data_IF_663824258736
#
_entry.id   IF_663824258736
#
_cell.length_a   1.000
_cell.length_b   1.000
_cell.length_c   1.000
_cell.angle_alpha   90.00
_cell.angle_beta   90.00
_cell.angle_gamma   90.00
#
_symmetry.space_group_name_H-M   'P 1'
#
loop_
_entity.id
_entity.type
_entity.pdbx_description
1 polymer ?
#
# COMPACT_ATOMS: atom_id res chain seq x y z
N UNK A 1 8.05 13.10 -7.76
CA UNK A 1 7.20 12.66 -8.32
C UNK A 1 7.09 10.97 -7.66
N UNK A 2 5.91 10.05 -8.18
CA UNK A 2 5.95 8.39 -8.30
C UNK A 2 6.24 8.55 -9.17
N UNK A 3 7.13 7.22 -8.49
CA UNK A 3 7.38 6.10 -9.93
C UNK A 3 6.59 5.80 -10.61
N UNK A 4 6.82 4.73 -11.70
CA UNK A 4 5.46 4.28 -12.88
C UNK A 4 4.70 2.95 -11.28
N UNK A 5 5.40 2.42 -10.46
CA UNK A 5 4.49 1.78 -9.79
C UNK A 5 3.30 2.68 -8.92
N UNK A 6 4.23 3.23 -8.13
CA UNK A 6 3.24 4.26 -7.68
C UNK A 6 1.88 5.15 -8.98
N UNK A 7 2.22 5.20 -10.03
CA UNK A 7 1.25 5.46 -10.95
C UNK A 7 0.20 3.95 -11.27
N UNK A 8 0.81 3.13 -10.63
CA UNK A 8 0.45 1.32 -11.45
C UNK A 8 -0.79 1.41 -9.37
N UNK A 9 -0.49 1.83 -8.69
CA UNK A 9 -1.23 1.59 -7.57
C UNK A 9 -2.26 2.75 -7.30
N UNK A 10 -2.26 3.86 -7.81
CA UNK A 10 -3.22 5.00 -8.41
C UNK A 10 -4.31 4.99 -9.19
N UNK A 11 -3.62 3.94 -10.15
CA UNK A 11 -4.51 3.47 -11.68
C UNK A 11 -5.14 2.72 -10.96
N UNK A 12 -4.91 1.42 -10.35
CA UNK A 12 -5.56 0.23 -9.88
C UNK A 12 -6.79 0.23 -8.67
N UNK A 13 -6.19 1.68 -7.86
CA UNK A 13 -7.61 1.78 -7.20
C UNK A 13 -8.55 2.79 -7.55
N UNK A 14 -8.27 3.83 -8.67
CA UNK A 14 -9.26 4.69 -9.48
C UNK A 14 -9.88 3.80 -10.62
N UNK A 15 -9.60 2.17 -10.63
CA UNK A 15 -10.11 1.24 -12.03
C UNK A 15 -11.78 1.64 -12.08
N UNK A 16 -12.32 1.29 -12.05
CA UNK A 16 -13.81 1.06 -12.60
C UNK A 16 -13.92 -0.05 -12.56
N UNK A 17 -14.74 -0.94 -11.47
CA UNK A 17 -15.36 -2.36 -12.03
C UNK A 17 -16.80 -2.08 -13.25
N UNK A 18 -17.37 -1.16 -13.08
CA UNK A 18 -18.59 -1.13 -13.76
C UNK A 18 -19.56 -2.85 -13.46
N UNK A 19 -19.30 -2.83 -12.22
CA UNK A 19 -20.19 -4.00 -11.69
C UNK A 19 -19.69 -4.89 -11.69
N UNK A 20 -18.19 -5.69 -12.23
CA UNK A 20 -17.25 -6.65 -12.32
C UNK A 20 -16.71 -6.87 -10.43
N UNK A 21 -16.67 -7.71 -10.25
CA UNK A 21 -15.99 -8.27 -9.36
C UNK A 21 -14.38 -8.20 -9.56
N UNK A 22 -13.69 -7.44 -9.50
CA UNK A 22 -12.20 -7.46 -10.43
C UNK A 22 -11.13 -7.34 -8.86
N UNK A 23 -10.53 -8.03 -8.27
CA UNK A 23 -9.86 -8.27 -7.63
C UNK A 23 -8.65 -7.25 -7.55
N UNK A 24 -7.92 -6.45 -6.34
CA UNK A 24 -6.91 -5.94 -6.29
C UNK A 24 -5.84 -6.35 -6.83
N UNK A 25 -5.53 -7.51 -7.20
CA UNK A 25 -4.37 -8.63 -7.67
C UNK A 25 -4.77 -8.20 -9.00
N UNK A 26 -5.65 -8.25 -9.66
CA UNK A 26 -6.15 -8.47 -10.94
C UNK A 26 -5.85 -6.24 -11.72
N UNK A 27 -6.73 -5.15 -10.75
CA UNK A 27 -6.31 -4.32 -11.34
C UNK A 27 -5.25 -3.62 -11.04
N UNK A 28 -4.11 -4.33 -10.57
CA UNK A 28 -2.67 -3.88 -10.54
C UNK A 28 -2.21 -4.37 -11.50
N UNK A 29 -2.42 -6.05 -12.02
CA UNK A 29 -1.89 -6.30 -13.49
C UNK A 29 -2.69 -4.98 -14.74
N UNK A 30 -3.90 -5.36 -14.81
CA UNK A 30 -4.00 -4.44 -15.84
C UNK A 30 -3.47 -3.03 -15.32
N UNK A 31 -3.19 -2.56 -14.13
CA UNK A 31 -2.22 -0.94 -14.34
C UNK A 31 -1.10 -1.19 -14.88
N UNK A 32 -0.54 -2.32 -14.06
CA UNK A 32 1.54 -2.16 -14.85
C UNK A 32 1.60 -2.89 -16.42
N UNK A 33 0.57 -3.43 -16.79
CA UNK A 33 0.24 -3.81 -18.01
C UNK A 33 0.16 -2.20 -19.08
N UNK A 34 -0.70 -1.62 -18.61
CA UNK A 34 -0.46 -0.39 -19.27
C UNK A 34 0.26 0.43 -19.28
N UNK A 35 1.02 0.65 -18.09
CA UNK A 35 2.46 1.54 -17.78
C UNK A 35 3.76 0.79 -18.28
N UNK A 36 3.42 -0.53 -18.51
CA UNK A 36 4.69 -1.21 -18.89
C UNK A 36 4.45 -2.18 -19.78
N UNK A 37 3.85 -1.48 -21.13
CA UNK A 37 3.53 -2.35 -22.23
C UNK A 37 4.35 -3.26 -22.40
N UNK A 38 5.74 -3.12 -22.32
CA UNK A 38 6.34 -4.32 -23.86
C UNK A 38 7.41 -4.80 -22.58
N UNK A 39 7.35 -4.83 -21.27
CA UNK A 39 8.20 -5.31 -20.32
C UNK A 39 7.72 -6.18 -18.97
N UNK A 40 7.50 -6.94 -18.86
CA UNK A 40 6.72 -8.03 -18.75
C UNK A 40 7.65 -8.27 -17.39
N UNK A 41 9.01 -8.09 -17.14
CA UNK A 41 9.84 -8.29 -15.87
C UNK A 41 9.49 -6.90 -14.96
N UNK A 42 8.80 -5.56 -15.46
CA UNK A 42 8.65 -4.80 -14.48
C UNK A 42 7.07 -5.09 -14.20
N UNK A 43 6.32 -5.65 -15.32
CA UNK A 43 4.96 -5.86 -15.05
C UNK A 43 4.93 -7.20 -13.85
N UNK A 44 5.73 -8.00 -13.46
CA UNK A 44 5.57 -9.18 -12.67
C UNK A 44 6.86 -8.97 -11.28
N UNK A 45 7.00 -7.37 -11.12
CA UNK A 45 7.85 -6.91 -9.76
C UNK A 45 6.94 -7.08 -8.80
N UNK A 46 7.68 -7.78 -7.46
CA UNK A 46 6.41 -8.22 -6.50
C UNK A 46 6.47 -7.75 -5.63
N UNK A 47 7.96 -7.07 -4.93
CA UNK A 47 7.88 -5.78 -4.06
C UNK A 47 6.57 -4.65 -4.00
N UNK A 48 6.97 -4.26 -5.34
CA UNK A 48 5.55 -3.00 -4.99
C UNK A 48 4.12 -3.75 -5.77
N UNK A 49 3.78 -4.52 -5.83
CA UNK A 49 2.65 -5.38 -6.30
C UNK A 49 2.23 -5.87 -4.63
N UNK A 50 3.32 -6.58 -3.69
CA UNK A 50 3.28 -6.92 -2.34
C UNK A 50 2.94 -5.78 -1.21
N UNK A 51 3.54 -5.25 -1.33
CA UNK A 51 2.84 -3.41 -0.92
C UNK A 51 1.51 -2.81 -1.08
N UNK A 52 1.39 -3.03 -2.41
CA UNK A 52 -0.36 -2.57 -2.79
C UNK A 52 -0.88 -3.56 -2.39
N UNK A 53 -1.07 -4.81 -2.49
CA UNK A 53 -1.59 -5.54 -1.48
C UNK A 53 -1.69 -6.18 -0.34
N UNK A 54 -0.57 -5.62 0.16
CA UNK A 54 -0.90 -5.89 1.71
C UNK A 54 -1.51 -4.58 2.62
N UNK A 55 -1.28 -3.64 1.62
CA UNK A 55 -1.97 -1.92 1.97
C UNK A 55 -3.74 -2.55 1.80
N UNK A 56 -4.21 -3.15 0.49
CA UNK A 56 -5.42 -3.63 0.61
C UNK A 56 -6.02 -4.86 1.48
N UNK A 57 -4.47 -5.96 1.90
CA UNK A 57 -5.79 -6.58 3.01
C UNK A 57 -6.06 -6.28 4.37
N UNK A 58 -5.09 -5.18 4.57
CA UNK A 58 -4.98 -4.38 5.83
C UNK A 58 -6.71 -3.64 5.63
N UNK A 59 -7.00 -3.31 4.55
CA UNK A 59 -7.79 -2.17 4.59
C UNK A 59 -7.80 -0.81 4.70
N UNK A 60 -6.30 -0.69 4.25
CA UNK A 60 -5.55 0.50 4.45
C UNK A 60 -6.16 1.31 3.07
N UNK A 61 -6.96 0.96 1.76
CA UNK A 61 -7.07 1.21 0.66
C UNK A 61 -8.29 2.05 0.59
N UNK A 62 -8.53 3.07 0.53
CA UNK A 62 -10.36 3.81 0.54
C UNK A 62 -10.64 3.23 -0.85
N UNK A 63 -12.03 2.83 -0.65
CA UNK A 63 -12.75 2.02 -1.53
C UNK A 63 -12.42 0.33 -1.91
N UNK A 64 -11.15 0.22 -1.29
CA UNK A 64 -11.20 -1.08 -1.66
C UNK A 64 -11.37 -2.04 0.36
N UNK A 65 -12.43 -3.02 0.00
CA UNK A 65 -12.55 -3.76 1.55
C UNK A 65 -10.71 -4.46 2.01
N UNK A 66 -11.23 -4.71 3.27
CA UNK A 66 -9.91 -5.44 4.10
C UNK A 66 -10.19 -7.00 3.24
N UNK A 67 -9.28 -8.17 2.96
CA UNK A 67 -9.40 -9.18 2.64
C UNK A 67 -8.19 -9.88 2.75
N UNK A 68 -7.97 -11.32 1.72
CA UNK A 68 -7.02 -11.40 1.35
C UNK A 68 -6.55 -11.50 0.00
N UNK A 69 -5.74 -11.02 -0.74
CA UNK A 69 -5.55 -10.68 -1.83
C UNK A 69 -4.32 -10.96 -2.16
N UNK A 70 -3.67 -11.89 -1.78
CA UNK A 70 -2.06 -12.75 -1.61
C UNK A 70 -0.87 -11.80 -1.78
N UNK A 71 -0.61 -10.56 -0.56
CA UNK A 71 0.27 -10.15 -0.31
C UNK A 71 1.67 -11.27 0.76
N UNK A 72 2.80 -10.76 -0.11
CA UNK A 72 3.89 -11.97 0.96
C UNK A 72 3.98 -11.09 2.17
N UNK A 73 3.98 -11.30 3.33
CA UNK A 73 4.18 -10.47 4.85
C UNK A 73 5.04 -10.11 5.07
N UNK A 74 6.22 -9.82 4.52
CA UNK A 74 7.16 -8.67 4.81
C UNK A 74 6.48 -7.69 3.80
N UNK A 75 6.65 -7.92 2.56
CA UNK A 75 6.13 -6.71 1.79
C UNK A 75 5.24 -5.71 2.40
N UNK A 76 3.65 -7.03 2.68
CA UNK A 76 3.07 -6.25 3.66
C UNK A 76 3.12 -5.44 4.76
N UNK A 77 4.08 -6.20 5.83
CA UNK A 77 4.60 -5.25 7.00
C UNK A 77 5.31 -4.42 6.99
N UNK A 78 6.45 -3.77 5.58
CA UNK A 78 6.60 -2.67 5.43
C UNK A 78 5.69 -1.68 5.00
N UNK A 79 4.96 -2.00 4.06
CA UNK A 79 3.98 -0.93 3.78
C UNK A 79 3.17 -0.19 4.62
N UNK A 80 2.44 -1.06 5.41
CA UNK A 80 1.31 -1.29 6.60
C UNK A 80 2.67 0.17 7.82
N UNK A 81 3.52 -0.36 8.46
CA UNK A 81 4.28 0.02 9.10
C UNK A 81 4.76 1.39 8.26
N UNK A 82 5.01 1.90 7.18
CA UNK A 82 5.04 3.05 6.14
C UNK A 82 3.63 3.64 6.46
N UNK A 83 2.40 3.26 6.42
CA UNK A 83 1.24 3.76 5.90
C UNK A 83 1.39 4.71 7.74
N UNK A 84 1.36 3.95 8.64
CA UNK A 84 1.34 4.26 9.86
C UNK A 84 1.85 5.83 10.55
N UNK A 85 3.50 5.86 10.35
CA UNK A 85 4.16 6.61 10.33
C UNK A 85 3.69 7.93 9.69
N UNK A 86 3.36 7.50 8.23
CA UNK A 86 2.74 8.49 7.42
C UNK A 86 1.46 9.41 8.16
N UNK A 87 0.75 8.92 8.31
CA UNK A 87 -0.41 8.97 9.08
C UNK A 87 -0.77 9.79 10.90
N UNK A 88 0.60 9.22 11.32
CA UNK A 88 1.19 10.08 12.30
C UNK A 88 1.71 11.42 12.42
N UNK A 89 2.53 11.68 10.80
CA UNK A 89 2.98 12.96 10.50
C UNK A 89 4.59 12.92 11.18
N UNK A 90 4.89 11.60 11.58
CA UNK A 90 6.26 11.41 11.58
C UNK A 90 7.46 11.03 10.82
N UNK A 91 7.36 10.99 9.91
CA UNK A 91 7.97 10.76 8.64
C UNK A 91 7.42 10.97 7.07
N UNK A 92 8.01 11.89 6.47
CA UNK A 92 7.01 12.27 4.93
C UNK A 92 8.29 12.27 3.18
N UNK A 93 9.07 11.64 3.82
CA UNK A 93 10.46 10.97 3.07
C UNK A 93 10.72 9.66 3.00
N UNK A 94 10.80 9.06 1.35
CA UNK A 94 10.68 7.51 0.87
C UNK A 94 11.94 7.14 1.88
N UNK A 95 13.17 7.51 1.78
CA UNK A 95 14.32 7.28 2.86
C UNK A 95 14.01 6.88 4.63
N UNK A 96 13.22 7.90 4.67
CA UNK A 96 12.33 8.09 6.38
C UNK A 96 11.88 7.45 6.66
N UNK A 97 11.11 6.93 5.52
CA UNK A 97 9.90 5.70 6.23
C UNK A 97 10.92 4.58 5.89
N UNK A 98 11.42 4.02 4.67
CA UNK A 98 12.51 3.13 4.54
C UNK A 98 13.35 2.75 5.82
N UNK A 99 14.13 3.95 6.02
CA UNK A 99 14.95 3.62 7.03
C UNK A 99 14.37 2.86 8.37
N UNK A 100 13.21 3.86 8.85
CA UNK A 100 12.33 3.45 9.84
C UNK A 100 11.57 2.32 9.93
N UNK A 101 11.42 1.63 8.65
CA UNK A 101 10.55 0.44 8.13
C UNK A 101 11.68 -0.86 8.51
N UNK A 102 12.87 -0.79 7.92
CA UNK A 102 13.34 -1.93 7.74
C UNK A 102 15.05 -1.87 9.09
N UNK A 103 14.25 -0.21 9.84
CA UNK A 103 15.93 -0.65 11.18
C UNK A 103 17.32 -0.04 10.57
N UNK A 104 17.20 0.50 9.53
CA UNK A 104 18.51 1.03 8.57
C UNK A 104 19.23 -0.17 8.11
N UNK A 105 18.73 -1.44 8.37
CA UNK A 105 19.40 -2.81 7.53
C UNK A 105 20.26 -2.52 6.17
N UNK A 106 20.60 -1.71 5.50
CA UNK A 106 20.79 -1.39 4.40
C UNK A 106 20.23 -1.90 3.18
N UNK A 107 19.01 -2.29 3.32
CA UNK A 107 17.90 -3.13 1.92
C UNK A 107 17.85 -2.04 1.40
N UNK A 108 17.33 -2.16 -0.08
CA UNK A 108 16.42 -1.28 -0.99
C UNK A 108 15.32 -1.33 -0.60
N UNK A 109 14.76 0.00 -0.90
CA UNK A 109 13.05 -0.07 -1.14
C UNK A 109 12.82 -0.81 -2.31
N UNK A 110 13.19 -1.60 -3.08
CA UNK A 110 12.41 -1.72 -4.29
C UNK A 110 11.32 -1.16 -5.15
N UNK A 111 10.81 0.25 -4.48
CA UNK A 111 9.87 0.54 -5.25
C UNK A 111 8.82 0.50 -4.51
N UNK A 112 8.99 -0.36 -3.38
CA UNK A 112 7.65 -0.63 -2.26
C UNK A 112 7.26 1.15 -1.65
N UNK A 113 8.04 1.99 -0.80
CA UNK A 113 7.66 2.73 -0.72
C UNK A 113 6.98 4.01 -1.64
N UNK A 114 7.38 4.11 -2.57
CA UNK A 114 6.90 4.66 -3.87
C UNK A 114 5.37 4.55 -4.33
N UNK A 115 5.09 3.12 -3.85
CA UNK A 115 3.20 2.97 -3.76
C UNK A 115 2.98 3.43 -2.67
N UNK A 116 3.73 3.45 -1.31
CA UNK A 116 2.40 4.09 -0.26
C UNK A 116 2.64 5.42 -0.26
N UNK A 117 3.69 6.11 -1.24
CA UNK A 117 3.79 7.59 -0.81
C UNK A 117 2.53 7.68 -1.59
N UNK A 118 2.49 7.40 -3.02
CA UNK A 118 1.46 7.71 -4.19
C UNK A 118 0.42 7.73 -3.43
N UNK A 119 0.35 6.70 -2.75
CA UNK A 119 -1.33 6.83 -2.51
C UNK A 119 -1.55 7.40 -1.01
N UNK A 120 -0.44 7.77 -0.12
CA UNK A 120 -0.62 8.49 1.15
C UNK A 120 -0.96 10.30 0.40
N UNK A 121 -0.34 10.67 -0.72
CA UNK A 121 -0.40 11.94 -1.55
C UNK A 121 -1.40 12.12 -1.54
N UNK A 122 -2.28 10.58 -2.61
CA UNK A 122 -3.94 11.61 -3.20
C UNK A 122 -4.54 10.98 -1.95
N UNK A 123 -4.30 11.08 -0.99
CA UNK A 123 -5.89 10.49 0.04
C UNK A 123 -6.25 9.20 -0.30
N UNK A 124 -5.38 8.50 -0.61
CA UNK A 124 -6.36 7.27 -0.82
C UNK A 124 -5.91 6.40 0.27
N UNK A 125 -4.64 6.61 0.82
CA UNK A 125 -4.45 6.11 2.26
C UNK A 125 -5.43 6.25 3.61
N UNK A 126 -6.19 5.32 4.01
CA UNK A 126 -7.28 5.30 5.12
C UNK A 126 -6.63 5.64 6.37
N UNK A 127 -6.87 6.22 7.61
CA UNK A 127 -6.49 6.01 8.81
C UNK A 127 -6.69 4.31 9.07
N UNK A 128 -6.59 3.70 9.87
CA UNK A 128 -6.47 3.37 10.38
C UNK A 128 -7.60 2.61 11.73
N UNK A 129 -9.17 2.28 12.03
CA UNK A 129 -9.77 3.45 13.00
C UNK A 129 -8.96 2.82 13.85
N UNK A 130 -8.68 3.74 14.90
CA UNK A 130 -8.24 3.33 16.33
C UNK A 130 -9.41 2.61 16.98
N UNK A 131 -9.39 1.54 17.35
CA UNK A 131 -10.15 1.31 18.46
C UNK A 131 -9.82 2.18 19.76
N UNK A 132 -10.76 2.92 20.28
CA UNK A 132 -10.92 2.95 21.46
C UNK A 132 -11.78 2.84 22.16
N UNK A 133 -12.29 1.73 22.63
CA UNK A 133 -12.62 1.78 23.87
C UNK A 133 -12.42 0.57 24.96
N UNK A 134 -11.53 0.81 25.56
CA UNK A 134 -11.40 0.56 26.91
C UNK A 134 -12.47 1.18 27.83
N UNK A 135 -13.23 0.53 28.44
CA UNK A 135 -14.15 0.61 29.17
C UNK A 135 -13.84 1.08 30.64
N UNK A 136 -13.94 1.89 31.62
CA UNK A 136 -13.35 1.97 32.86
C UNK A 136 -13.62 1.81 33.19
N UNK A 137 -13.12 0.34 34.27
CA UNK A 137 -14.24 -0.45 35.25
C UNK A 137 -15.18 -0.14 36.19
N UNK A 138 -15.95 0.51 35.77
CA UNK A 138 -16.72 0.55 37.10
C UNK A 138 -17.09 -0.09 37.87
N UNK A 139 -15.59 -0.31 39.27
CA UNK A 139 -16.02 -0.65 40.27
C UNK A 139 -17.12 0.02 41.25
N UNK A 140 -17.99 -0.63 41.75
CA UNK A 140 -18.84 -0.89 42.86
C UNK A 140 -17.84 -0.54 43.76
#
# INVERSE_FOLDING_TARGET
MANRYGEAALMAVRMETYGKQITPGERWAQATKTLYPTSEKAQRKTAPKGAFLGLCDAGLVKGIPAGKYGATRDNANYAIAASALLVAGTHTSVSSLWAAVTNGDGTEHQSQMDVVMALWKNGLIVKPATTPKVTPDSKE
#
